data_IF_513876673706
#
_entry.id   IF_513876673706
#
_cell.length_a   1.000
_cell.length_b   1.000
_cell.length_c   1.000
_cell.angle_alpha   90.00
_cell.angle_beta   90.00
_cell.angle_gamma   90.00
#
_symmetry.space_group_name_H-M   'P 1'
#
loop_
_entity.id
_entity.type
_entity.pdbx_description
1 polymer ?
#
# COMPACT_ATOMS: atom_id res chain seq x y z
N UNK A 1 15.76 -38.34 23.90
CA UNK A 1 14.56 -37.88 23.13
C UNK A 1 14.85 -36.35 22.72
N UNK A 2 15.33 -36.27 21.41
CA UNK A 2 15.20 -34.77 20.88
C UNK A 2 13.99 -35.04 20.24
N UNK A 3 13.32 -33.59 21.14
CA UNK A 3 11.75 -33.40 20.67
C UNK A 3 12.06 -32.05 19.90
N UNK A 4 12.36 -32.55 18.95
CA UNK A 4 12.45 -31.28 17.57
C UNK A 4 11.28 -31.29 16.56
N UNK A 5 10.30 -30.69 17.36
CA UNK A 5 9.06 -30.54 16.81
C UNK A 5 9.23 -29.67 15.27
N UNK A 6 9.12 -29.91 14.21
CA UNK A 6 9.01 -29.14 12.99
C UNK A 6 9.16 -27.92 13.29
N UNK A 7 10.24 -27.03 13.35
CA UNK A 7 10.79 -25.77 13.06
C UNK A 7 9.93 -25.21 11.96
N UNK A 8 8.65 -24.98 11.82
CA UNK A 8 8.13 -23.98 10.95
C UNK A 8 9.03 -22.74 10.84
N UNK A 9 9.95 -22.63 9.55
CA UNK A 9 10.89 -21.81 9.50
C UNK A 9 10.15 -20.74 9.09
N UNK A 10 9.78 -19.48 9.67
CA UNK A 10 9.30 -18.37 9.52
C UNK A 10 9.47 -17.78 8.20
N UNK A 11 8.52 -17.58 7.37
CA UNK A 11 9.37 -17.03 6.22
C UNK A 11 9.20 -15.61 6.36
N UNK A 12 11.05 -15.42 5.89
CA UNK A 12 11.23 -13.84 5.80
C UNK A 12 11.07 -13.32 4.48
N UNK A 13 9.81 -11.86 4.77
CA UNK A 13 9.71 -10.99 3.78
C UNK A 13 10.58 -9.96 3.58
N UNK A 14 10.93 -9.63 2.35
CA UNK A 14 11.75 -8.07 2.49
C UNK A 14 10.56 -7.09 1.52
N UNK A 15 10.15 -6.23 2.50
CA UNK A 15 8.81 -5.30 2.27
C UNK A 15 9.60 -4.11 1.47
N UNK A 16 9.38 -3.03 0.36
CA UNK A 16 9.82 -2.24 -0.18
C UNK A 16 8.98 -1.38 -0.67
N UNK A 17 8.58 -0.06 -0.27
CA UNK A 17 7.82 0.69 -0.27
C UNK A 17 8.35 1.93 0.31
N UNK A 18 7.92 3.12 -0.65
CA UNK A 18 8.26 4.30 -0.11
C UNK A 18 7.38 5.73 0.89
N UNK A 19 5.86 4.88 0.93
CA UNK A 19 5.16 5.40 1.33
C UNK A 19 4.97 4.76 3.05
N UNK A 20 5.13 5.41 3.89
CA UNK A 20 5.27 4.84 5.40
C UNK A 20 4.16 4.33 5.55
N UNK A 21 2.58 4.81 5.58
CA UNK A 21 2.01 4.23 5.99
C UNK A 21 1.59 2.79 5.37
N UNK A 22 1.54 2.81 4.13
CA UNK A 22 1.36 2.04 3.28
C UNK A 22 2.50 0.68 3.78
N UNK A 23 3.50 0.89 3.84
CA UNK A 23 4.69 -0.14 4.53
C UNK A 23 4.40 -0.44 5.67
N UNK A 24 3.73 0.42 6.65
CA UNK A 24 3.66 -0.07 8.35
C UNK A 24 2.23 -0.86 8.66
N UNK A 25 1.54 -0.70 7.52
CA UNK A 25 -0.10 -1.06 7.43
C UNK A 25 0.44 -2.62 6.81
N UNK A 26 1.52 -2.38 5.23
CA UNK A 26 1.22 -4.00 4.89
C UNK A 26 2.65 -4.96 5.88
N UNK A 27 3.49 -4.26 6.55
CA UNK A 27 4.61 -4.86 7.55
C UNK A 27 3.45 -5.36 8.92
N UNK A 28 2.63 -4.83 9.28
CA UNK A 28 1.84 -5.29 10.06
C UNK A 28 1.08 -6.64 9.89
N UNK A 29 0.35 -5.98 9.06
CA UNK A 29 -0.40 -7.37 8.49
C UNK A 29 0.43 -8.52 8.37
N UNK A 30 1.29 -8.83 7.45
CA UNK A 30 2.28 -9.80 7.09
C UNK A 30 2.95 -10.70 8.44
N UNK A 31 3.23 -9.43 9.60
CA UNK A 31 3.96 -10.15 10.85
C UNK A 31 2.82 -10.90 11.38
N UNK A 32 1.81 -10.35 11.56
CA UNK A 32 0.29 -11.08 12.52
C UNK A 32 -0.02 -12.48 11.57
N UNK A 33 0.65 -12.93 10.39
CA UNK A 33 0.31 -13.79 9.60
C UNK A 33 1.12 -14.68 9.36
N UNK A 34 2.45 -14.43 10.47
CA UNK A 34 3.43 -15.12 11.32
C UNK A 34 4.62 -15.31 10.41
N UNK A 35 4.98 -13.81 9.12
CA UNK A 35 6.33 -13.94 8.73
C UNK A 35 6.99 -13.22 9.64
N UNK A 36 8.49 -13.17 9.09
CA UNK A 36 9.37 -12.11 9.77
C UNK A 36 9.55 -10.80 8.69
N UNK A 37 9.39 -9.91 8.85
CA UNK A 37 8.94 -8.62 8.19
C UNK A 37 10.41 -7.82 7.81
N UNK A 38 11.15 -7.59 7.14
CA UNK A 38 12.15 -6.32 7.06
C UNK A 38 11.51 -5.32 6.13
N UNK A 39 11.86 -4.49 6.41
CA UNK A 39 11.24 -3.00 5.41
C UNK A 39 12.22 -2.21 5.45
N UNK A 40 12.24 -2.08 3.51
CA UNK A 40 12.89 -0.76 3.01
C UNK A 40 11.96 0.22 2.30
N UNK A 41 12.34 1.69 3.16
CA UNK A 41 11.67 2.48 2.33
C UNK A 41 12.49 3.39 0.76
N UNK A 42 13.19 2.37 0.22
CA UNK A 42 13.95 3.11 -1.07
C UNK A 42 15.16 1.68 -1.19
N UNK A 43 14.84 1.64 -2.62
CA UNK A 43 15.61 0.73 -3.70
C UNK A 43 17.33 0.52 -2.56
N UNK A 44 18.10 1.29 -2.75
CA UNK A 44 18.74 0.94 -2.31
C UNK A 44 19.18 1.00 -1.11
N UNK A 45 18.27 1.21 -0.25
CA UNK A 45 18.15 0.48 1.49
C UNK A 45 18.24 -0.92 0.89
N UNK A 46 17.08 -1.41 0.71
CA UNK A 46 16.94 -2.98 0.23
C UNK A 46 18.00 -3.57 -0.08
N UNK A 47 18.85 -3.20 -1.23
CA UNK A 47 20.00 -3.61 -1.43
C UNK A 47 21.04 -3.72 -0.37
N UNK A 48 21.14 -2.87 0.61
CA UNK A 48 21.84 -2.79 1.32
C UNK A 48 21.72 -3.54 3.05
N UNK A 49 20.57 -3.97 2.91
CA UNK A 49 20.10 -4.87 3.76
C UNK A 49 20.22 -6.31 3.33
N UNK A 50 20.06 -6.56 2.25
CA UNK A 50 20.70 -7.74 1.78
C UNK A 50 21.99 -8.37 1.53
N UNK A 51 22.69 -7.46 1.22
CA UNK A 51 24.76 -7.36 1.13
C UNK A 51 24.80 -7.38 2.77
N UNK A 52 25.02 -6.59 3.47
CA UNK A 52 24.91 -6.58 5.45
C UNK A 52 24.31 -8.24 5.93
N UNK A 53 23.22 -8.99 5.28
CA UNK A 53 23.20 -10.25 5.56
C UNK A 53 22.29 -9.99 6.60
N UNK A 54 21.48 -8.80 6.73
CA UNK A 54 20.87 -8.88 8.01
C UNK A 54 19.18 -8.80 8.00
N UNK A 55 19.25 -9.24 6.34
CA UNK A 55 17.91 -9.97 5.88
C UNK A 55 18.13 -10.92 4.78
N UNK A 56 17.72 -12.00 4.63
CA UNK A 56 18.02 -13.39 3.96
C UNK A 56 16.07 -13.86 3.70
N UNK A 57 15.50 -13.14 2.88
CA UNK A 57 14.35 -13.25 2.56
C UNK A 57 13.82 -14.36 1.30
N UNK A 58 12.61 -14.91 1.79
CA UNK A 58 12.33 -15.83 0.67
C UNK A 58 11.31 -15.64 0.00
N UNK A 59 10.71 -13.84 0.31
CA UNK A 59 9.94 -13.18 -0.51
C UNK A 59 10.19 -11.94 -0.13
N UNK A 60 10.02 -11.07 -1.50
CA UNK A 60 10.06 -9.66 -1.51
C UNK A 60 9.16 -9.08 -2.04
N UNK A 61 7.94 -8.03 -1.86
CA UNK A 61 7.39 -7.32 -1.92
C UNK A 61 7.83 -5.86 -2.67
N UNK A 62 7.71 -5.46 -3.97
CA UNK A 62 7.97 -4.32 -3.70
C UNK A 62 7.59 -3.36 -4.49
N UNK A 63 6.86 -2.14 -4.06
CA UNK A 63 5.88 -1.15 -4.66
C UNK A 63 6.30 -0.79 -6.52
N UNK A 64 5.73 -0.44 -7.07
CA UNK A 64 5.24 -0.42 -8.57
C UNK A 64 6.03 0.84 -8.38
N UNK A 65 5.90 1.66 -7.77
CA UNK A 65 5.79 3.01 -7.97
C UNK A 65 6.72 3.91 -6.48
N UNK A 66 8.14 4.21 -7.45
CA UNK A 66 9.26 4.24 -5.82
C UNK A 66 9.82 5.49 -6.21
N UNK A 67 10.34 6.51 -5.97
CA UNK A 67 11.49 7.49 -6.35
C UNK A 67 12.61 6.63 -6.43
N UNK A 68 13.90 7.44 -6.92
CA UNK A 68 15.44 6.67 -7.13
C UNK A 68 14.73 5.48 -8.00
N UNK A 69 15.84 4.57 -7.42
CA UNK A 69 16.28 3.04 -7.68
C UNK A 69 15.03 2.30 -7.67
N UNK A 70 14.46 2.54 -8.55
CA UNK A 70 13.22 1.22 -8.81
C UNK A 70 12.92 0.97 -9.86
N UNK A 71 11.90 0.16 -10.39
CA UNK A 71 11.05 -0.27 -11.51
C UNK A 71 11.97 -2.18 -11.89
N UNK A 72 12.07 -1.99 -13.05
CA UNK A 72 13.03 -3.46 -13.50
C UNK A 72 14.04 -3.60 -13.16
N UNK A 73 15.04 -2.04 -12.89
CA UNK A 73 16.10 -1.91 -12.95
C UNK A 73 16.48 -2.26 -11.20
N UNK A 74 15.67 -2.16 -10.14
CA UNK A 74 15.75 -2.86 -8.97
C UNK A 74 15.30 -4.24 -8.96
N UNK A 75 14.55 -4.53 -9.73
CA UNK A 75 13.93 -6.05 -9.91
C UNK A 75 15.85 -6.67 -10.49
N UNK A 76 16.13 -6.30 -11.06
CA UNK A 76 17.51 -6.82 -11.84
C UNK A 76 18.70 -6.82 -10.80
N UNK A 77 19.03 -5.94 -10.14
CA UNK A 77 19.97 -6.04 -8.93
C UNK A 77 19.31 -6.89 -7.71
N UNK A 78 18.12 -6.75 -7.46
CA UNK A 78 17.60 -7.63 -6.15
C UNK A 78 17.95 -8.79 -6.84
N UNK A 79 17.52 -9.49 -7.76
CA UNK A 79 17.75 -10.86 -8.50
C UNK A 79 19.42 -11.26 -8.51
N UNK A 80 20.58 -10.31 -8.76
CA UNK A 80 21.71 -10.57 -8.27
C UNK A 80 21.99 -10.80 -7.10
N UNK A 81 21.27 -10.11 -6.10
CA UNK A 81 22.11 -10.35 -4.98
C UNK A 81 21.08 -11.75 -3.78
N UNK A 82 19.50 -11.86 -4.44
CA UNK A 82 18.56 -12.92 -3.98
C UNK A 82 18.27 -13.94 -4.52
N UNK A 83 17.78 -15.39 -4.10
CA UNK A 83 17.03 -15.65 -4.73
C UNK A 83 15.95 -16.07 -4.58
N UNK A 84 15.16 -14.84 -3.23
CA UNK A 84 14.19 -14.93 -3.17
C UNK A 84 12.82 -14.34 -4.66
N UNK A 85 11.50 -14.83 -4.16
CA UNK A 85 10.48 -14.65 -5.38
C UNK A 85 10.13 -12.70 -4.95
N UNK A 86 10.28 -12.50 -6.45
CA UNK A 86 9.76 -11.15 -6.29
C UNK A 86 8.44 -10.84 -6.77
N UNK A 87 7.70 -9.87 -6.47
CA UNK A 87 6.28 -9.09 -6.17
C UNK A 87 6.06 -8.03 -6.71
N UNK A 88 5.50 -7.67 -7.39
CA UNK A 88 5.22 -5.79 -7.10
C UNK A 88 4.16 -5.99 -6.84
N UNK A 89 3.96 -4.95 -6.17
CA UNK A 89 2.78 -4.32 -5.18
C UNK A 89 2.19 -3.56 -5.63
N UNK A 90 1.19 -3.00 -5.98
CA UNK A 90 0.07 -1.82 -6.63
C UNK A 90 -0.75 -1.41 -6.28
N UNK A 91 -1.75 -0.26 -6.27
CA UNK A 91 -2.96 -0.03 -5.90
C UNK A 91 -3.81 0.05 -7.26
N UNK A 92 -2.95 0.09 -8.48
CA UNK A 92 -3.64 0.34 -9.81
C UNK A 92 -2.46 -0.85 -10.57
N UNK A 93 -2.82 -0.69 -12.21
CA UNK A 93 -2.27 -1.63 -12.88
C UNK A 93 -1.08 -1.29 -12.93
N UNK A 94 0.36 -2.30 -12.61
CA UNK A 94 1.79 -2.07 -12.98
C UNK A 94 2.01 -2.20 -14.06
N UNK A 95 3.41 -1.53 -14.44
CA UNK A 95 4.01 -1.53 -16.25
C UNK A 95 3.94 -2.97 -16.41
N UNK A 96 3.97 -3.47 -17.61
CA UNK A 96 4.03 -4.69 -18.18
C UNK A 96 5.12 -5.21 -17.98
N UNK A 97 6.26 -4.24 -18.42
CA UNK A 97 7.95 -5.14 -18.09
C UNK A 97 8.13 -5.08 -16.66
N UNK A 98 7.64 -4.38 -15.76
CA UNK A 98 7.59 -4.81 -14.14
C UNK A 98 7.00 -5.50 -13.82
N UNK A 99 6.14 -6.37 -14.48
CA UNK A 99 5.10 -7.62 -14.18
C UNK A 99 5.80 -8.80 -14.91
N UNK A 100 6.87 -8.48 -15.86
CA UNK A 100 6.77 -10.03 -16.60
C UNK A 100 8.48 -9.56 -16.03
N UNK A 101 8.77 -9.04 -15.38
CA UNK A 101 10.50 -9.38 -14.91
C UNK A 101 10.33 -9.94 -13.17
N UNK A 102 9.42 -9.71 -13.06
CA UNK A 102 8.51 -10.28 -11.74
C UNK A 102 8.32 -11.73 -11.60
N UNK A 103 8.41 -12.07 -10.44
CA UNK A 103 7.13 -13.88 -9.96
C UNK A 103 6.26 -13.26 -10.51
N UNK A 104 5.09 -12.60 -9.83
CA UNK A 104 4.03 -11.83 -10.04
C UNK A 104 4.17 -10.56 -9.86
N UNK A 105 2.59 -10.18 -10.00
CA UNK A 105 1.68 -9.34 -8.87
C UNK A 105 0.80 -9.25 -8.21
N UNK A 106 0.42 -8.61 -7.48
CA UNK A 106 -0.53 -8.24 -5.96
C UNK A 106 -1.04 -6.86 -6.16
N UNK A 107 -2.29 -6.71 -6.17
CA UNK A 107 -3.07 -5.26 -5.64
C UNK A 107 -3.42 -4.94 -4.44
N UNK A 108 -2.84 -3.87 -3.88
CA UNK A 108 -3.26 -3.09 -2.60
C UNK A 108 -4.58 -3.17 -2.81
N UNK A 109 -5.21 -3.57 -1.59
CA UNK A 109 -4.81 -4.13 -0.35
C UNK A 109 -4.53 -5.33 -0.60
N UNK A 110 -3.49 -5.46 0.44
CA UNK A 110 -2.68 -7.39 0.54
C UNK A 110 -4.25 -7.80 1.24
N UNK A 111 -4.98 -8.66 0.81
CA UNK A 111 -6.18 -9.46 1.02
C UNK A 111 -5.96 -11.05 1.02
N UNK A 112 -6.45 -11.77 1.88
CA UNK A 112 -6.39 -13.46 2.17
C UNK A 112 -5.70 -14.00 1.03
N UNK A 113 -6.26 -14.45 -0.19
CA UNK A 113 -5.99 -14.63 -1.41
C UNK A 113 -4.64 -13.87 -1.67
N UNK A 114 -4.28 -13.05 -1.42
CA UNK A 114 -3.07 -12.51 -2.12
C UNK A 114 -1.93 -12.96 -1.21
N UNK A 115 -2.06 -13.17 0.10
CA UNK A 115 -1.56 -13.81 1.01
C UNK A 115 -1.68 -15.45 0.65
N UNK A 116 -2.44 -16.36 0.10
CA UNK A 116 -2.60 -17.53 -0.14
C UNK A 116 -1.50 -17.57 -1.56
N UNK A 117 -1.62 -16.74 -2.42
CA UNK A 117 -0.33 -16.57 -3.55
C UNK A 117 0.98 -16.87 -2.87
N UNK A 118 1.07 -15.54 -2.01
CA UNK A 118 2.85 -15.60 -1.26
C UNK A 118 3.03 -16.86 -0.42
N UNK A 119 1.97 -17.68 0.16
CA UNK A 119 2.35 -19.14 0.35
C UNK A 119 2.43 -20.13 -0.51
N UNK A 120 2.06 -20.14 -1.71
CA UNK A 120 1.42 -21.03 -2.51
C UNK A 120 3.40 -20.94 -3.79
N UNK A 121 3.51 -19.46 -3.73
CA UNK A 121 5.02 -19.28 -4.72
C UNK A 121 5.43 -19.72 -3.59
N UNK A 122 5.73 -20.19 -2.23
CA UNK A 122 6.98 -21.14 -1.34
C UNK A 122 6.16 -22.87 -1.30
N UNK A 123 5.31 -23.34 -1.51
CA UNK A 123 5.32 -24.55 -1.42
C UNK A 123 5.82 -24.87 -3.03
N UNK A 124 6.70 -26.86 -3.03
CA UNK A 124 7.03 -27.08 -4.04
C UNK A 124 6.40 -26.73 -5.57
N UNK A 125 6.21 -26.62 -6.18
CA UNK A 125 5.90 -26.45 -7.61
C UNK A 125 4.74 -27.04 -7.77
N UNK A 126 3.33 -27.07 -7.89
CA UNK A 126 2.45 -27.82 -8.62
C UNK A 126 1.12 -26.71 -9.42
N UNK A 127 1.26 -27.31 -10.68
CA UNK A 127 0.65 -26.39 -12.01
C UNK A 127 -0.57 -25.45 -11.81
N UNK A 128 -0.27 -24.17 -12.09
CA UNK A 128 -0.84 -22.95 -12.39
C UNK A 128 -2.71 -22.58 -12.56
N UNK A 129 -3.59 -22.61 -11.56
CA UNK A 129 -4.80 -22.66 -12.18
C UNK A 129 -4.92 -21.09 -12.58
N UNK A 130 -5.87 -21.63 -14.04
CA UNK A 130 -6.13 -20.14 -14.70
C UNK A 130 -6.84 -18.90 -14.19
N UNK A 131 -6.18 -17.73 -14.43
CA UNK A 131 -6.85 -16.76 -13.45
C UNK A 131 -8.17 -16.71 -13.90
N UNK A 132 -9.60 -16.12 -12.96
CA UNK A 132 -10.92 -15.80 -12.88
C UNK A 132 -10.10 -14.71 -13.62
N UNK A 133 -11.46 -14.18 -14.46
CA UNK A 133 -11.45 -12.39 -15.00
C UNK A 133 -12.30 -12.10 -14.20
N UNK A 134 -11.80 -10.89 -13.08
CA UNK A 134 -12.88 -9.78 -12.35
C UNK A 134 -13.25 -9.35 -12.61
N UNK A 135 -14.65 -9.02 -13.65
CA UNK A 135 -15.12 -7.76 -14.41
C UNK A 135 -14.82 -6.77 -12.97
N UNK A 136 -13.78 -5.62 -14.15
CA UNK A 136 -14.38 -4.25 -13.27
C UNK A 136 -15.85 -3.66 -13.52
N UNK A 137 -16.42 -3.36 -12.54
CA UNK A 137 -17.86 -2.44 -12.83
C UNK A 137 -17.24 -1.26 -12.71
N UNK A 138 -17.36 0.03 -13.78
CA UNK A 138 -16.92 0.91 -13.92
C UNK A 138 -18.51 1.07 -13.51
N UNK A 139 -18.73 1.62 -12.49
CA UNK A 139 -20.50 2.65 -12.32
C UNK A 139 -19.77 4.49 -12.31
N UNK A 140 -20.70 5.12 -12.85
CA UNK A 140 -20.09 6.73 -12.84
C UNK A 140 -20.26 7.33 -11.42
N UNK A 141 -19.82 8.19 -11.04
CA UNK A 141 -19.30 9.27 -9.87
C UNK A 141 -20.62 9.89 -9.42
N UNK A 142 -21.34 9.67 -8.47
CA UNK A 142 -22.30 10.53 -8.22
C UNK A 142 -21.47 10.82 -6.36
N UNK A 143 -21.72 12.28 -6.04
CA UNK A 143 -21.24 12.64 -5.09
C UNK A 143 -21.07 12.16 -3.88
N UNK A 144 -20.96 12.24 -3.15
CA UNK A 144 -20.02 11.89 -1.96
C UNK A 144 -20.39 11.19 -1.10
N UNK A 145 -21.63 10.02 -1.42
CA UNK A 145 -21.88 9.20 -0.09
C UNK A 145 -21.23 7.63 0.12
N UNK A 146 -19.85 8.11 0.17
CA UNK A 146 -18.88 6.69 0.28
C UNK A 146 -18.62 7.13 2.00
N UNK A 147 -18.88 5.99 2.57
CA UNK A 147 -18.39 5.85 4.78
C UNK A 147 -17.25 6.22 4.08
N UNK A 148 -16.57 6.79 5.61
CA UNK A 148 -15.24 7.15 5.51
C UNK A 148 -14.25 6.31 5.61
N UNK A 149 -14.87 5.05 6.31
CA UNK A 149 -14.32 3.60 6.39
C UNK A 149 -14.74 2.73 5.48
N UNK A 150 -14.19 1.94 4.86
CA UNK A 150 -15.17 0.98 4.30
C UNK A 150 -15.31 -0.41 5.30
N UNK A 151 -16.52 -1.24 5.77
CA UNK A 151 -16.74 -1.77 6.91
C UNK A 151 -16.17 -3.13 7.00
N UNK A 152 -16.49 -4.02 5.57
CA UNK A 152 -15.53 -4.97 5.16
C UNK A 152 -14.22 -4.76 5.69
N UNK A 153 -13.33 -4.03 5.28
CA UNK A 153 -12.15 -3.79 5.73
C UNK A 153 -12.06 -3.94 7.27
N UNK A 154 -12.22 -2.61 7.83
CA UNK A 154 -12.46 -2.91 9.38
C UNK A 154 -12.61 -4.26 9.89
N UNK A 155 -14.00 -4.91 9.37
CA UNK A 155 -14.47 -5.92 10.13
C UNK A 155 -12.92 -7.12 9.67
N UNK A 156 -12.14 -6.71 8.88
CA UNK A 156 -11.63 -7.78 8.17
C UNK A 156 -10.09 -7.51 9.42
N UNK A 157 -9.78 -5.96 9.35
CA UNK A 157 -8.54 -5.70 10.04
C UNK A 157 -8.50 -6.22 11.72
N UNK A 158 -10.10 -6.22 12.25
CA UNK A 158 -10.45 -6.07 13.58
C UNK A 158 -10.37 -7.82 13.75
N UNK A 159 -10.50 -8.76 12.58
CA UNK A 159 -10.40 -10.28 13.09
C UNK A 159 -9.16 -10.77 12.66
N UNK A 160 -8.22 -9.72 11.99
CA UNK A 160 -6.90 -10.22 12.04
C UNK A 160 -5.91 -9.71 13.08
N UNK A 161 -6.45 -8.32 13.87
CA UNK A 161 -5.56 -7.91 15.02
C UNK A 161 -6.53 -7.10 15.91
N UNK A 162 -6.05 -7.18 17.06
CA UNK A 162 -6.05 -6.83 18.92
C UNK A 162 -7.05 -4.96 18.15
N UNK A 163 -7.89 -4.60 18.72
CA UNK A 163 -8.32 -3.08 18.28
C UNK A 163 -7.31 -2.48 18.33
N UNK A 164 -6.38 -2.60 19.25
CA UNK A 164 -5.06 -1.43 19.56
C UNK A 164 -4.34 -1.02 18.25
N UNK A 165 -4.13 -2.39 17.72
CA UNK A 165 -3.48 -2.22 16.49
C UNK A 165 -4.09 -1.55 15.43
N UNK A 166 -5.57 -2.07 15.73
CA UNK A 166 -6.79 -1.12 14.49
C UNK A 166 -6.26 0.26 14.92
N UNK A 167 -6.37 0.62 15.69
CA UNK A 167 -6.41 2.20 16.45
C UNK A 167 -5.03 2.49 15.89
N UNK A 168 -3.87 2.18 15.99
CA UNK A 168 -2.65 2.23 15.64
C UNK A 168 -2.33 3.11 14.29
N UNK A 169 -2.94 1.81 13.01
CA UNK A 169 -3.08 2.10 11.88
C UNK A 169 -3.53 3.04 11.46
N UNK A 170 -5.15 3.10 11.78
CA UNK A 170 -5.63 4.62 11.69
C UNK A 170 -5.29 6.05 12.34
N UNK A 171 -4.35 5.99 13.19
CA UNK A 171 -3.63 6.94 13.71
C UNK A 171 -2.43 7.47 13.12
N UNK A 172 -2.08 6.39 12.45
CA UNK A 172 -0.28 6.83 11.67
C UNK A 172 -1.29 7.38 10.36
N UNK A 173 -2.31 6.99 9.67
CA UNK A 173 -2.87 7.66 8.55
C UNK A 173 -3.29 9.17 8.77
N UNK A 174 -4.19 9.31 9.87
CA UNK A 174 -4.30 10.25 10.50
C UNK A 174 -3.00 11.31 10.21
N UNK A 175 -2.07 11.26 10.87
CA UNK A 175 -0.98 11.76 11.10
C UNK A 175 -0.69 11.81 9.68
N UNK A 176 -0.49 10.86 9.07
CA UNK A 176 -0.07 11.43 7.63
C UNK A 176 -0.84 11.87 6.47
N UNK A 177 -2.12 12.01 6.88
CA UNK A 177 -2.88 12.86 6.23
C UNK A 177 -2.60 14.29 5.80
N UNK A 178 -2.00 14.45 7.57
CA UNK A 178 -2.30 16.11 7.94
C UNK A 178 -0.59 16.50 7.53
N UNK A 179 0.43 15.73 7.16
CA UNK A 179 1.54 15.82 6.67
C UNK A 179 1.63 16.16 5.26
N UNK A 180 0.90 15.03 4.55
CA UNK A 180 0.62 15.31 3.35
C UNK A 180 -0.48 16.39 2.38
N UNK A 181 -0.89 17.41 3.53
CA UNK A 181 -1.60 17.82 3.43
C UNK A 181 -1.16 19.22 3.21
N UNK A 182 -0.26 19.39 4.06
CA UNK A 182 0.60 20.76 4.26
C UNK A 182 1.79 20.94 3.20
N UNK A 183 2.01 19.65 2.73
CA UNK A 183 3.05 19.46 1.31
C UNK A 183 2.25 19.74 0.17
N UNK A 184 0.51 19.15 -0.06
CA UNK A 184 0.08 19.47 -1.30
C UNK A 184 -0.33 21.23 -1.14
N UNK A 185 -0.75 21.64 -0.18
CA UNK A 185 -0.85 22.95 -0.34
C UNK A 185 0.34 23.81 -0.64
N UNK A 186 1.66 23.18 -0.56
CA UNK A 186 2.93 24.05 -1.25
C UNK A 186 2.46 23.47 -2.69
N UNK A 187 2.66 22.59 -2.58
CA UNK A 187 2.87 21.91 -4.15
C UNK A 187 2.15 22.83 -5.05
N UNK A 188 0.55 22.72 -4.88
CA UNK A 188 -0.26 23.59 -5.41
C UNK A 188 -0.08 25.29 -5.55
N UNK A 189 0.67 25.67 -4.44
CA UNK A 189 0.98 27.30 -4.67
C UNK A 189 2.61 27.46 -5.13
N UNK A 190 2.96 26.32 -5.23
CA UNK A 190 4.17 26.59 -6.65
C UNK A 190 3.85 26.28 -8.35
N UNK A 191 2.22 25.57 -8.03
CA UNK A 191 2.69 25.73 -9.67
C UNK A 191 2.89 24.00 -9.83
N UNK A 192 3.35 22.86 -8.89
CA UNK A 192 3.91 21.85 -9.20
C UNK A 192 2.63 20.47 -9.06
N UNK A 193 2.38 20.51 -10.27
CA UNK A 193 1.66 19.22 -10.82
C UNK A 193 1.92 17.98 -10.75
N UNK A 194 3.30 18.06 -10.93
CA UNK A 194 3.95 16.38 -10.91
C UNK A 194 4.01 16.11 -8.98
N UNK A 195 4.22 17.04 -8.72
CA UNK A 195 4.41 16.57 -7.04
C UNK A 195 2.98 16.54 -6.22
N UNK A 196 1.75 17.63 -7.02
CA UNK A 196 0.76 16.67 -6.50
C UNK A 196 -0.15 15.85 -6.82
N UNK A 197 0.35 15.50 -8.05
CA UNK A 197 -0.06 13.66 -8.30
C UNK A 197 0.41 12.95 -7.66
N UNK A 198 2.03 13.06 -7.29
CA UNK A 198 2.54 12.29 -6.96
C UNK A 198 2.31 11.97 -5.05
N UNK A 199 1.50 13.18 -4.51
CA UNK A 199 1.29 12.98 -3.37
C UNK A 199 -0.52 12.53 -3.42
N UNK A 200 -0.91 12.77 -4.30
CA UNK A 200 -2.75 12.33 -4.36
C UNK A 200 -2.28 10.74 -4.89
N UNK A 201 -1.64 10.16 -5.40
CA UNK A 201 -1.06 8.50 -5.57
C UNK A 201 -0.90 8.15 -4.19
N UNK A 202 0.09 8.67 -3.70
CA UNK A 202 0.49 8.21 -2.03
C UNK A 202 -0.74 8.04 -0.76
N UNK A 203 -1.86 9.02 -1.36
CA UNK A 203 -2.80 9.23 -0.17
C UNK A 203 -3.74 7.88 -0.64
N UNK A 204 -4.04 8.21 -1.65
CA UNK A 204 -5.09 7.07 -2.42
C UNK A 204 -4.16 5.48 -2.12
N UNK A 205 -3.21 4.98 -2.03
CA UNK A 205 -2.27 3.92 -2.05
C UNK A 205 -2.00 3.58 -0.28
N UNK A 206 -1.97 4.16 0.41
CA UNK A 206 -2.03 4.45 1.91
C UNK A 206 -3.57 4.21 2.47
N UNK A 207 -4.39 5.24 2.22
CA UNK A 207 -5.69 5.05 2.61
C UNK A 207 -6.20 3.84 2.27
N UNK A 208 -6.06 3.48 0.98
CA UNK A 208 -7.18 2.38 0.35
C UNK A 208 -6.49 1.10 0.92
N UNK A 209 -5.35 0.64 1.72
CA UNK A 209 -4.48 -0.60 2.01
C UNK A 209 -5.40 -0.28 3.54
N UNK A 210 -5.90 0.07 4.18
CA UNK A 210 -6.56 0.63 5.40
C UNK A 210 -8.13 1.09 5.24
N UNK A 211 -8.48 0.89 4.13
CA UNK A 211 -10.06 0.73 3.53
C UNK A 211 -10.59 2.38 4.04
N UNK A 212 -9.79 3.69 4.14
CA UNK A 212 -10.32 4.77 4.25
C UNK A 212 -10.65 5.60 2.75
N UNK A 213 -11.83 5.42 2.75
CA UNK A 213 -12.65 5.63 1.30
C UNK A 213 -12.70 6.95 0.67
N UNK A 214 -12.98 7.50 1.78
CA UNK A 214 -13.36 8.92 1.46
C UNK A 214 -11.69 9.60 1.26
N UNK A 215 -10.64 9.73 2.20
CA UNK A 215 -8.87 9.98 1.83
C UNK A 215 -8.92 9.51 0.23
N UNK A 216 -9.11 8.24 0.32
CA UNK A 216 -8.25 7.38 -0.50
C UNK A 216 -9.22 7.88 -2.02
N UNK A 217 -10.26 8.28 -2.23
CA UNK A 217 -10.98 8.81 -3.08
C UNK A 217 -10.72 10.17 -3.51
N UNK A 218 -10.11 10.82 -2.94
CA UNK A 218 -9.62 12.36 -2.80
C UNK A 218 -7.91 12.20 -3.55
N UNK A 219 -7.45 11.19 -2.93
CA UNK A 219 -6.22 11.01 -3.60
C UNK A 219 -6.40 10.78 -4.96
N UNK A 220 -7.33 9.97 -5.43
CA UNK A 220 -7.48 9.11 -6.72
C UNK A 220 -7.88 10.46 -7.89
N UNK A 221 -8.77 11.48 -6.79
CA UNK A 221 -9.19 12.87 -8.46
C UNK A 221 -7.75 13.29 -8.32
N UNK A 222 -6.66 13.83 -7.07
CA UNK A 222 -5.52 14.46 -7.23
C UNK A 222 -4.19 13.60 -8.34
N UNK A 223 -4.82 12.45 -7.75
CA UNK A 223 -3.70 11.67 -9.24
C UNK A 223 -4.29 11.80 -10.72
N UNK A 224 -5.38 11.80 -11.03
CA UNK A 224 -6.46 11.89 -12.16
C UNK A 224 -5.83 13.04 -13.07
N UNK A 225 -5.70 14.05 -12.08
CA UNK A 225 -5.15 15.39 -12.76
C UNK A 225 -6.68 16.06 -13.43
N UNK A 226 -7.85 16.00 -12.79
CA UNK A 226 -9.28 16.14 -12.80
C UNK A 226 -9.18 17.92 -12.48
N UNK A 227 -8.47 18.15 -11.96
CA UNK A 227 -8.12 19.66 -11.74
C UNK A 227 -7.94 20.07 -12.61
N UNK A 228 -7.31 19.48 -13.94
CA UNK A 228 -6.77 20.51 -15.32
C UNK A 228 -7.98 21.08 -15.88
N UNK A 229 -9.20 20.55 -15.61
CA UNK A 229 -10.85 20.62 -16.80
C UNK A 229 -10.48 22.56 -16.28
N UNK A 230 -10.11 23.32 -17.69
CA UNK A 230 -10.37 24.55 -17.80
C UNK A 230 -11.25 25.76 -17.52
N UNK A 231 -11.87 25.67 -16.27
CA UNK A 231 -12.66 26.81 -15.53
C UNK A 231 -12.83 26.62 -14.14
N UNK A 232 -11.85 27.55 -13.30
CA UNK A 232 -11.52 27.89 -11.94
C UNK A 232 -10.75 26.61 -11.14
N UNK A 233 -9.30 26.52 -11.69
CA UNK A 233 -8.44 25.80 -11.02
C UNK A 233 -7.63 25.51 -9.58
N UNK A 234 -7.68 26.96 -9.41
CA UNK A 234 -7.57 27.69 -7.47
C UNK A 234 -8.85 27.24 -6.98
N UNK A 235 -9.94 27.15 -7.25
CA UNK A 235 -11.23 26.99 -6.49
C UNK A 235 -11.29 25.27 -6.13
N UNK A 236 -11.26 24.60 -7.12
CA UNK A 236 -11.09 23.22 -7.15
C UNK A 236 -10.18 22.38 -5.94
N UNK A 237 -8.73 22.87 -6.44
CA UNK A 237 -7.91 22.27 -5.47
C UNK A 237 -7.73 22.95 -3.95
N UNK A 238 -8.47 23.89 -3.72
CA UNK A 238 -8.66 24.73 -2.39
C UNK A 238 -9.64 23.55 -1.78
N UNK A 239 -10.67 23.27 -2.28
CA UNK A 239 -11.67 22.48 -2.16
C UNK A 239 -11.56 21.20 -1.82
N UNK A 240 -10.40 20.60 -2.76
CA UNK A 240 -10.23 18.63 -2.32
C UNK A 240 -9.48 19.03 -1.16
N UNK A 241 -8.35 19.75 -0.83
CA UNK A 241 -7.42 20.03 0.18
C UNK A 241 -8.53 20.61 1.42
N UNK A 242 -9.39 21.01 1.40
CA UNK A 242 -10.79 21.32 2.65
C UNK A 242 -11.48 19.75 2.96
N UNK A 243 -11.78 19.34 1.73
CA UNK A 243 -12.09 17.92 1.52
C UNK A 243 -11.29 16.72 2.52
N UNK A 244 -9.88 16.85 2.04
CA UNK A 244 -9.02 15.93 3.07
C UNK A 244 -9.05 16.17 4.01
N UNK A 245 -9.30 17.46 4.78
CA UNK A 245 -8.68 17.88 6.44
C UNK A 245 -10.80 17.45 7.03
N UNK A 246 -11.41 17.53 5.96
CA UNK A 246 -12.45 17.16 6.45
C UNK A 246 -12.62 15.61 7.40
N UNK A 247 -12.08 15.11 5.62
CA UNK A 247 -11.69 13.11 6.20
C UNK A 247 -10.93 13.11 7.27
N UNK A 248 -9.81 13.61 7.19
CA UNK A 248 -8.65 13.56 8.32
C UNK A 248 -9.59 13.69 9.73
N UNK A 249 -9.97 14.65 10.19
CA UNK A 249 -11.23 14.88 11.21
C UNK A 249 -11.92 13.50 11.80
N UNK A 250 -12.50 13.13 10.61
CA UNK A 250 -13.98 12.25 10.63
C UNK A 250 -12.92 11.02 10.72
N UNK A 251 -12.11 10.48 10.45
CA UNK A 251 -10.93 9.85 11.08
C UNK A 251 -10.65 9.64 12.38
N UNK A 252 -10.08 10.81 12.69
CA UNK A 252 -9.81 11.20 13.81
C UNK A 252 -10.91 10.73 15.07
N UNK A 253 -11.82 11.70 14.56
CA UNK A 253 -12.99 11.19 15.33
C UNK A 253 -13.55 9.95 15.80
N UNK A 254 -13.47 9.05 14.94
CA UNK A 254 -13.94 7.79 15.00
C UNK A 254 -12.59 7.12 16.40
N UNK A 255 -11.07 7.35 15.72
CA UNK A 255 -10.48 6.96 16.83
C UNK A 255 -10.68 7.16 18.03
N UNK A 256 -11.09 7.99 18.19
CA UNK A 256 -11.42 8.73 19.69
C UNK A 256 -13.03 8.45 20.57
N UNK A 257 -14.12 8.17 19.68
CA UNK A 257 -15.48 7.66 19.86
C UNK A 257 -15.26 6.45 19.68
N UNK A 258 -13.97 5.40 19.12
CA UNK A 258 -14.31 4.30 18.97
C UNK A 258 -14.87 3.73 17.72
N UNK A 259 -13.89 2.74 16.84
CA UNK A 259 -15.17 2.35 15.39
C UNK A 259 -15.96 2.16 16.13
N UNK A 260 -17.33 2.00 15.02
CA UNK A 260 -18.38 1.42 14.54
C UNK A 260 -18.20 -0.67 15.15
N UNK A 261 -19.11 -1.02 15.35
CA UNK A 261 -19.41 -2.12 15.63
C UNK A 261 -19.53 -3.18 14.42
#
# INVERSE_FOLDING_TARGET
MDDSGPQHDLLTVLLIDDDLVSREVMATVLTMCGYVVHTAGEGEMSLRLLEGGECVPGVILMDAQMPGLSGTRLIEELRARSKAKIFVVSASKAPEEMVAAADGFLLKPLTGDSMQKLLQAHAPQAAPPESPKTSASTAPVAPTSDPVINPTTLAQLKEMMPDAAVRQIYAAIVADLDRRIGALETAIANGDDAEVRRIGHAIKGGCAMAGALQAAHLGKLLESGILDSKSNELNNSSSVVDDLRAAARKLESMLVAGFPA
#
